data_IF_521348484425
#
_entry.id   IF_521348484425
#
_cell.length_a   1.000
_cell.length_b   1.000
_cell.length_c   1.000
_cell.angle_alpha   90.00
_cell.angle_beta   90.00
_cell.angle_gamma   90.00
#
_symmetry.space_group_name_H-M   'P 1'
#
loop_
_entity.id
_entity.type
_entity.pdbx_description
1 polymer ?
#
# COMPACT_ATOMS: atom_id res chain seq x y z
N UNK A 1 48.89 52.05 1.31
CA UNK A 1 49.78 51.18 1.66
C UNK A 1 49.59 49.97 0.38
N UNK A 2 50.83 49.77 -0.19
CA UNK A 2 51.30 48.68 -1.09
C UNK A 2 51.79 47.63 -0.43
N UNK A 3 52.15 46.57 -0.24
CA UNK A 3 52.86 46.10 -1.73
C UNK A 3 52.33 44.51 -1.91
N UNK A 4 52.73 44.27 -3.56
CA UNK A 4 53.66 43.04 -3.81
C UNK A 4 52.72 41.65 -4.36
N UNK A 5 52.25 41.06 -5.26
CA UNK A 5 53.17 40.51 -5.92
C UNK A 5 53.59 38.83 -5.65
N UNK A 6 53.37 37.76 -6.84
CA UNK A 6 54.09 36.98 -7.42
C UNK A 6 53.40 36.11 -7.82
N UNK A 7 53.14 35.86 -9.64
CA UNK A 7 52.83 34.76 -10.06
C UNK A 7 53.73 33.26 -9.65
N UNK A 8 53.03 32.37 -10.05
CA UNK A 8 53.53 31.13 -10.56
C UNK A 8 52.51 30.11 -11.88
N UNK A 9 52.43 30.25 -13.04
CA UNK A 9 52.26 29.63 -13.97
C UNK A 9 52.92 28.18 -13.69
N UNK A 10 52.42 26.78 -13.15
CA UNK A 10 52.75 25.91 -13.88
C UNK A 10 51.32 25.13 -14.44
N UNK A 11 51.57 25.20 -16.01
CA UNK A 11 50.75 24.26 -16.78
C UNK A 11 51.23 22.60 -16.54
N UNK A 12 50.13 21.68 -16.04
CA UNK A 12 50.13 20.58 -16.67
C UNK A 12 48.87 20.27 -17.42
N UNK A 13 48.48 19.81 -18.60
CA UNK A 13 47.21 19.99 -19.47
C UNK A 13 46.85 18.20 -18.87
N UNK A 14 45.70 18.79 -18.31
CA UNK A 14 44.44 17.65 -18.77
C UNK A 14 42.97 18.52 -19.41
N UNK A 15 43.04 17.52 -20.38
CA UNK A 15 42.10 18.39 -21.69
C UNK A 15 41.02 18.15 -21.02
N UNK A 16 40.07 19.23 -21.70
CA UNK A 16 38.48 18.81 -21.26
C UNK A 16 37.70 17.69 -21.25
N UNK A 17 37.23 17.10 -20.30
CA UNK A 17 36.19 16.04 -21.05
C UNK A 17 35.04 16.98 -20.92
N UNK A 18 34.61 16.82 -22.02
CA UNK A 18 33.32 17.26 -22.67
C UNK A 18 32.87 16.54 -23.28
N UNK A 19 31.01 15.68 -23.69
CA UNK A 19 30.22 16.33 -22.64
C UNK A 19 29.23 15.05 -21.92
N UNK A 20 29.08 14.85 -20.78
CA UNK A 20 27.93 13.81 -20.50
C UNK A 20 26.84 14.38 -21.31
N UNK A 21 26.32 13.31 -22.33
CA UNK A 21 25.28 13.84 -22.83
C UNK A 21 23.65 12.42 -22.84
N UNK A 22 23.31 12.91 -21.76
CA UNK A 22 21.81 12.06 -21.43
C UNK A 22 21.03 12.93 -22.15
N UNK A 23 20.72 12.40 -23.00
CA UNK A 23 19.82 13.10 -24.11
C UNK A 23 18.34 12.14 -23.67
N UNK A 24 17.88 13.10 -23.22
CA UNK A 24 16.40 13.40 -22.63
C UNK A 24 16.88 12.85 -20.81
N UNK A 25 16.66 13.76 -19.87
CA UNK A 25 16.43 13.14 -18.48
C UNK A 25 15.25 12.37 -18.57
N UNK A 26 15.77 11.34 -18.19
CA UNK A 26 14.49 10.36 -17.55
C UNK A 26 13.79 10.46 -15.81
N UNK A 27 12.37 10.21 -15.69
CA UNK A 27 12.16 11.13 -14.76
C UNK A 27 11.30 9.93 -14.13
N UNK A 28 11.33 9.99 -12.97
CA UNK A 28 10.35 8.48 -11.85
C UNK A 28 8.98 9.01 -12.80
N UNK A 29 8.46 8.13 -12.54
CA UNK A 29 7.21 8.02 -13.31
C UNK A 29 6.99 7.81 -15.01
N UNK A 30 7.91 7.75 -15.82
CA UNK A 30 8.44 7.84 -17.27
C UNK A 30 8.49 6.42 -17.76
N UNK A 31 7.91 6.15 -19.11
CA UNK A 31 8.12 4.97 -19.74
C UNK A 31 9.95 4.91 -20.33
N UNK A 32 10.59 3.75 -20.60
CA UNK A 32 11.82 3.79 -21.59
C UNK A 32 11.73 2.46 -22.16
N UNK A 33 12.50 2.13 -23.18
CA UNK A 33 12.77 0.92 -23.95
C UNK A 33 14.66 0.72 -23.49
N UNK A 34 14.65 -0.24 -23.47
CA UNK A 34 15.44 -1.34 -22.46
C UNK A 34 15.83 -2.32 -23.04
N UNK A 35 17.32 -2.11 -23.57
CA UNK A 35 17.76 -3.65 -24.33
C UNK A 35 18.49 -4.38 -23.16
N UNK A 36 17.85 -5.75 -23.36
CA UNK A 36 18.06 -6.82 -22.55
C UNK A 36 19.62 -7.57 -23.33
N UNK A 37 18.90 -8.21 -24.68
CA UNK A 37 19.51 -8.58 -25.93
C UNK A 37 19.68 -7.90 -26.97
N UNK A 38 21.08 -7.88 -27.87
CA UNK A 38 20.84 -7.09 -29.00
C UNK A 38 20.03 -7.34 -29.93
N UNK A 39 19.58 -8.85 -30.14
CA UNK A 39 18.85 -9.88 -30.76
C UNK A 39 17.41 -10.39 -30.18
N UNK A 40 16.67 -9.73 -29.50
CA UNK A 40 15.36 -9.55 -29.00
C UNK A 40 14.90 -7.81 -29.28
N UNK A 41 13.59 -7.92 -29.02
CA UNK A 41 13.30 -6.43 -29.25
C UNK A 41 13.43 -5.71 -27.53
N UNK A 42 13.00 -4.18 -27.99
CA UNK A 42 13.49 -3.67 -26.24
C UNK A 42 11.98 -4.17 -25.34
N UNK A 43 12.37 -4.02 -23.99
CA UNK A 43 11.63 -4.28 -22.90
C UNK A 43 11.39 -2.75 -22.77
N UNK A 44 10.14 -2.65 -22.01
CA UNK A 44 9.33 -1.39 -22.00
C UNK A 44 9.65 -1.70 -19.93
N UNK A 45 9.71 -0.45 -19.62
CA UNK A 45 10.17 -0.44 -18.03
C UNK A 45 9.33 0.99 -17.62
N UNK A 46 8.16 1.05 -16.90
CA UNK A 46 8.71 1.96 -16.07
C UNK A 46 9.40 2.65 -14.89
N UNK A 47 9.95 3.79 -15.10
CA UNK A 47 11.05 3.81 -14.30
C UNK A 47 10.07 4.66 -12.33
N UNK A 48 10.66 3.40 -11.29
CA UNK A 48 10.16 3.70 -10.19
C UNK A 48 11.44 4.41 -9.70
N UNK A 49 12.72 4.03 -9.27
CA UNK A 49 13.11 4.91 -8.52
C UNK A 49 14.87 4.81 -9.72
N UNK A 50 15.20 5.98 -9.57
CA UNK A 50 16.28 6.06 -9.91
C UNK A 50 17.81 6.25 -8.60
N UNK A 51 18.64 5.39 -8.63
CA UNK A 51 19.81 5.30 -7.56
C UNK A 51 21.38 5.90 -8.31
N UNK A 52 22.22 6.70 -7.48
CA UNK A 52 23.51 7.04 -8.02
C UNK A 52 24.63 6.32 -7.05
N UNK A 53 25.43 5.40 -7.79
CA UNK A 53 26.08 4.49 -7.02
C UNK A 53 27.59 5.34 -7.41
N UNK A 54 28.63 4.71 -6.88
CA UNK A 54 29.84 4.82 -7.14
C UNK A 54 30.20 4.20 -8.82
N UNK A 55 29.65 2.86 -8.74
CA UNK A 55 29.87 2.26 -10.08
C UNK A 55 28.72 2.90 -11.07
N UNK A 56 28.10 4.19 -10.90
CA UNK A 56 27.04 4.46 -11.97
C UNK A 56 25.92 4.44 -11.69
N UNK A 57 24.87 4.73 -12.55
CA UNK A 57 23.23 5.11 -12.04
C UNK A 57 22.60 3.60 -12.41
N UNK A 58 22.00 2.88 -11.32
CA UNK A 58 21.08 2.05 -11.50
C UNK A 58 20.02 2.48 -11.01
N UNK A 59 18.57 1.69 -12.20
CA UNK A 59 17.47 2.14 -12.57
C UNK A 59 16.54 0.76 -11.40
N UNK A 60 15.68 1.02 -11.08
CA UNK A 60 14.79 -0.04 -10.91
C UNK A 60 13.58 0.31 -11.74
N UNK A 61 12.81 -0.12 -12.54
CA UNK A 61 11.72 -0.49 -13.20
C UNK A 61 10.70 -1.15 -13.08
N UNK A 62 9.71 -1.24 -13.24
CA UNK A 62 8.42 -2.37 -13.32
C UNK A 62 8.09 -2.78 -14.75
N UNK A 63 8.53 -4.22 -14.87
CA UNK A 63 8.16 -4.23 -16.15
C UNK A 63 6.78 -4.71 -17.20
N UNK A 64 6.36 -4.12 -18.53
CA UNK A 64 5.47 -3.82 -19.17
C UNK A 64 5.40 -5.44 -19.86
N UNK A 65 4.66 -6.10 -20.02
CA UNK A 65 4.37 -7.46 -20.89
C UNK A 65 3.94 -6.99 -21.83
N UNK A 66 4.31 -7.30 -23.55
CA UNK A 66 3.92 -7.58 -24.50
C UNK A 66 2.78 -7.80 -24.89
N UNK A 67 1.57 -7.56 -24.90
CA UNK A 67 0.15 -8.60 -25.52
C UNK A 67 0.70 -9.88 -26.36
N UNK A 68 0.93 -9.24 -27.10
CA UNK A 68 2.19 -10.66 -28.24
C UNK A 68 3.11 -11.41 -27.67
N UNK A 69 3.56 -11.18 -27.02
CA UNK A 69 4.56 -12.38 -26.35
C UNK A 69 3.11 -13.56 -24.84
N UNK A 70 2.33 -13.25 -24.71
CA UNK A 70 1.33 -14.03 -23.88
C UNK A 70 0.84 -15.19 -25.08
N UNK A 71 0.53 -16.40 -24.32
CA UNK A 71 -0.33 -17.33 -25.20
C UNK A 71 -1.93 -17.13 -25.58
N UNK A 72 -1.88 -17.48 -26.04
CA UNK A 72 -3.78 -17.38 -27.10
C UNK A 72 -4.51 -17.02 -25.91
N UNK A 73 -4.42 -18.56 -24.58
CA UNK A 73 -5.82 -19.01 -23.97
C UNK A 73 -5.57 -17.36 -22.52
N UNK A 74 -4.38 -16.63 -22.39
CA UNK A 74 -4.49 -15.72 -21.89
C UNK A 74 -5.06 -14.46 -22.45
N UNK A 75 -4.46 -14.06 -23.46
CA UNK A 75 -5.55 -12.74 -24.49
C UNK A 75 -6.74 -13.09 -24.37
N UNK A 76 -7.69 -14.38 -24.62
CA UNK A 76 -9.08 -14.49 -24.21
C UNK A 76 -9.36 -14.04 -22.64
N UNK A 77 -8.53 -14.80 -21.53
CA UNK A 77 -9.30 -14.31 -20.44
C UNK A 77 -8.95 -12.87 -20.21
N UNK A 78 -8.18 -12.15 -20.94
CA UNK A 78 -8.04 -10.95 -21.06
C UNK A 78 -8.67 -9.97 -21.50
N UNK A 79 -9.56 -10.53 -22.55
CA UNK A 79 -10.73 -9.77 -23.45
C UNK A 79 -11.91 -10.36 -22.78
N UNK A 80 -11.99 -10.69 -21.94
CA UNK A 80 -13.37 -11.61 -21.05
C UNK A 80 -13.73 -10.01 -20.23
N UNK A 81 -12.43 -9.21 -19.46
CA UNK A 81 -12.74 -8.09 -18.62
C UNK A 81 -12.93 -6.60 -19.67
N UNK A 82 -12.80 -6.53 -20.81
CA UNK A 82 -13.32 -5.59 -21.70
C UNK A 82 -14.82 -5.87 -22.38
N UNK A 83 -15.94 -6.58 -21.60
CA UNK A 83 -17.45 -6.98 -22.18
C UNK A 83 -18.15 -6.43 -21.39
N UNK A 84 -17.52 -5.24 -20.62
CA UNK A 84 -18.40 -4.02 -20.18
C UNK A 84 -17.86 -2.94 -21.23
N UNK A 85 -17.40 -2.59 -21.86
CA UNK A 85 -17.32 -1.58 -22.52
C UNK A 85 -17.30 -1.50 -24.35
N UNK A 86 -18.39 -2.73 -24.69
CA UNK A 86 -18.84 -2.37 -26.07
C UNK A 86 -19.33 -1.46 -26.83
N UNK A 87 -19.31 -0.28 -26.31
CA UNK A 87 -20.16 0.82 -26.79
C UNK A 87 -19.08 1.74 -27.67
N UNK A 88 -18.12 1.36 -27.81
CA UNK A 88 -17.28 2.42 -28.87
C UNK A 88 -16.21 1.87 -29.62
N UNK A 89 -16.34 0.79 -30.13
CA UNK A 89 -15.06 0.13 -30.65
C UNK A 89 -15.45 -0.35 -32.42
N UNK A 90 -16.04 1.15 -33.00
CA UNK A 90 -15.93 1.14 -34.28
C UNK A 90 -14.36 1.33 -35.03
N UNK A 91 -13.43 -0.05 -34.99
CA UNK A 91 -12.31 0.65 -35.40
C UNK A 91 -11.66 -0.34 -36.67
N UNK A 92 -11.00 -0.09 -37.95
CA UNK A 92 -11.18 -0.50 -39.45
C UNK A 92 -10.17 -1.82 -39.11
N UNK A 93 -10.47 -2.67 -39.62
CA UNK A 93 -9.81 -3.99 -39.30
C UNK A 93 -8.03 -3.86 -39.34
N UNK A 94 -7.64 -3.02 -40.05
CA UNK A 94 -6.22 -2.81 -40.08
C UNK A 94 -5.85 -1.88 -38.48
N UNK A 95 -6.05 -1.10 -38.10
CA UNK A 95 -5.83 -0.52 -37.05
C UNK A 95 -6.31 -1.15 -35.65
N UNK A 96 -6.89 -2.39 -35.31
CA UNK A 96 -7.11 -3.74 -34.77
C UNK A 96 -5.53 -4.36 -34.81
N UNK A 97 -5.07 -4.63 -35.58
CA UNK A 97 -3.44 -5.11 -35.30
C UNK A 97 -2.69 -4.28 -34.79
N UNK A 98 -2.78 -2.92 -35.35
CA UNK A 98 -2.14 -1.81 -34.79
C UNK A 98 -2.29 -1.41 -33.50
N UNK A 99 -3.34 -1.31 -33.25
CA UNK A 99 -3.64 -1.63 -31.45
C UNK A 99 -3.33 -2.56 -30.37
N UNK A 100 -3.75 -4.37 -31.27
CA UNK A 100 -2.86 -5.13 -30.78
C UNK A 100 -1.64 -5.18 -29.99
N UNK A 101 -0.65 -4.70 -31.17
CA UNK A 101 0.70 -4.22 -31.08
C UNK A 101 1.02 -3.74 -30.23
N UNK A 102 0.58 -2.73 -30.11
CA UNK A 102 0.55 -1.28 -28.84
C UNK A 102 -0.26 -1.58 -27.24
N UNK A 103 -0.49 -2.85 -27.17
CA UNK A 103 -1.10 -3.29 -26.45
C UNK A 103 -0.06 -3.98 -25.10
N UNK A 104 0.08 -3.42 -23.71
CA UNK A 104 0.96 -3.98 -22.46
C UNK A 104 0.15 -4.06 -21.50
N UNK A 105 0.62 -5.26 -20.74
CA UNK A 105 0.01 -5.48 -19.37
C UNK A 105 1.28 -5.00 -18.37
N UNK A 106 1.09 -3.66 -17.15
CA UNK A 106 1.92 -3.99 -16.42
C UNK A 106 1.94 -4.60 -15.52
N UNK A 107 2.89 -5.29 -14.93
CA UNK A 107 3.18 -6.61 -14.03
C UNK A 107 3.59 -6.05 -12.35
N UNK A 108 3.78 -6.96 -11.64
CA UNK A 108 4.22 -6.58 -10.31
C UNK A 108 5.59 -6.78 -10.00
N UNK A 109 6.30 -7.25 -10.85
CA UNK A 109 8.11 -7.29 -11.05
C UNK A 109 8.69 -6.28 -11.33
N UNK A 110 9.71 -6.00 -10.33
CA UNK A 110 10.78 -4.80 -10.38
C UNK A 110 11.73 -5.16 -10.52
N UNK A 111 12.90 -4.85 -11.47
CA UNK A 111 13.80 -5.37 -11.79
C UNK A 111 15.07 -4.20 -11.77
N UNK A 112 16.40 -4.23 -10.82
CA UNK A 112 17.18 -3.53 -11.53
C UNK A 112 18.36 -3.20 -12.53
N UNK A 113 18.53 -2.42 -12.91
CA UNK A 113 19.30 -2.57 -14.18
C UNK A 113 20.40 -1.22 -14.23
N UNK A 114 21.12 -1.32 -14.96
CA UNK A 114 22.03 -0.24 -15.38
C UNK A 114 21.79 0.70 -16.61
N UNK A 115 21.68 2.16 -15.98
CA UNK A 115 21.17 3.57 -17.12
C UNK A 115 21.94 2.56 -18.57
N UNK A 116 22.86 2.50 -18.80
CA UNK A 116 23.39 2.15 -19.86
C UNK A 116 22.70 1.37 -20.83
N UNK A 117 21.58 -0.12 -20.34
CA UNK A 117 20.64 -0.81 -21.09
C UNK A 117 19.95 0.03 -21.92
N UNK A 118 19.21 1.46 -21.40
CA UNK A 118 18.47 2.52 -21.77
C UNK A 118 18.40 2.44 -23.13
N UNK A 119 17.77 2.63 -24.12
CA UNK A 119 17.51 3.14 -25.64
C UNK A 119 17.08 4.27 -26.06
N UNK A 120 16.10 4.64 -25.70
CA UNK A 120 15.06 5.62 -25.77
C UNK A 120 13.94 5.52 -24.61
N UNK A 121 12.83 6.69 -24.43
CA UNK A 121 11.89 7.15 -23.75
C UNK A 121 10.70 6.53 -24.38
N UNK A 122 9.53 5.78 -23.95
CA UNK A 122 8.72 5.68 -24.66
C UNK A 122 7.59 6.49 -24.02
N UNK A 123 6.18 6.52 -24.78
CA UNK A 123 4.87 6.81 -23.82
C UNK A 123 3.99 6.08 -23.58
N UNK A 124 3.12 5.64 -22.52
CA UNK A 124 2.75 4.63 -22.40
C UNK A 124 1.65 5.21 -21.37
N UNK A 125 0.15 4.91 -21.79
CA UNK A 125 -1.14 5.65 -21.52
C UNK A 125 -1.92 4.59 -20.96
N UNK A 126 -2.60 4.89 -19.20
CA UNK A 126 -3.35 3.81 -18.78
C UNK A 126 -4.91 4.28 -19.18
N UNK A 127 -4.87 3.29 -19.99
CA UNK A 127 -6.47 3.92 -20.85
C UNK A 127 -7.64 2.62 -19.80
N UNK A 128 -8.55 4.14 -19.55
CA UNK A 128 -9.40 3.70 -18.74
C UNK A 128 -10.99 3.72 -19.23
N UNK A 129 -10.75 2.88 -20.29
CA UNK A 129 -11.96 2.49 -21.32
C UNK A 129 -12.70 3.89 -21.80
N UNK A 130 -12.30 4.91 -21.26
CA UNK A 130 -13.50 6.41 -21.68
C UNK A 130 -12.35 6.82 -23.22
N UNK A 131 -11.06 6.79 -23.54
CA UNK A 131 -10.41 7.50 -24.31
C UNK A 131 -10.72 6.80 -25.84
N UNK A 132 -10.85 7.44 -26.71
CA UNK A 132 -10.63 7.03 -28.22
C UNK A 132 -9.27 6.80 -28.43
N UNK A 133 -9.43 5.14 -28.71
CA UNK A 133 -7.99 4.66 -28.83
C UNK A 133 -7.44 4.76 -30.44
N UNK A 134 -8.00 5.21 -31.07
CA UNK A 134 -7.42 5.37 -32.65
C UNK A 134 -6.66 6.59 -32.67
N UNK A 135 -6.81 7.61 -31.64
CA UNK A 135 -6.01 9.05 -31.71
C UNK A 135 -4.60 7.96 -31.09
N UNK A 136 -4.32 7.20 -30.99
CA UNK A 136 -2.93 6.82 -30.57
C UNK A 136 -2.06 5.89 -31.69
N UNK A 137 -3.14 5.35 -32.41
CA UNK A 137 -2.24 4.77 -33.36
C UNK A 137 -1.40 5.82 -34.47
N UNK A 138 -2.13 6.97 -34.85
CA UNK A 138 -0.71 8.04 -35.09
C UNK A 138 0.15 8.53 -34.45
N UNK A 139 0.60 8.12 -33.51
CA UNK A 139 1.26 8.80 -32.47
C UNK A 139 2.84 7.69 -32.19
N UNK A 140 3.75 8.10 -32.36
CA UNK A 140 4.95 7.35 -32.80
C UNK A 140 4.81 7.14 -31.27
N UNK A 141 5.71 5.83 -31.23
CA UNK A 141 6.11 4.93 -30.04
C UNK A 141 5.09 5.80 -28.83
N UNK A 142 3.94 5.67 -28.92
CA UNK A 142 2.91 5.14 -27.77
C UNK A 142 2.63 3.42 -27.86
N UNK A 143 2.07 3.47 -26.89
CA UNK A 143 1.47 2.47 -26.01
C UNK A 143 0.11 2.53 -25.15
N UNK A 144 -0.07 1.49 -25.05
CA UNK A 144 -1.19 1.68 -23.38
C UNK A 144 -1.56 0.42 -22.53
N UNK A 145 -1.94 0.07 -21.72
CA UNK A 145 -2.18 -0.84 -20.87
C UNK A 145 -3.43 -0.31 -19.81
N UNK A 146 -4.11 -1.45 -19.82
CA UNK A 146 -5.14 -1.66 -19.16
C UNK A 146 -5.53 -2.62 -17.87
N UNK A 147 -4.58 -3.49 -17.68
CA UNK A 147 -4.74 -4.73 -16.80
C UNK A 147 -3.46 -4.88 -16.24
N UNK A 148 -3.57 -5.69 -14.83
CA UNK A 148 -2.13 -6.00 -14.26
C UNK A 148 -2.27 -7.50 -14.44
N UNK A 149 -0.88 -7.87 -14.86
CA UNK A 149 -0.73 -9.28 -15.13
C UNK A 149 0.06 -10.13 -14.21
N UNK A 150 -0.28 -10.70 -13.63
CA UNK A 150 1.14 -11.70 -12.57
C UNK A 150 1.44 -12.86 -13.66
N UNK A 151 3.15 -12.48 -13.64
CA UNK A 151 3.00 -13.85 -14.76
C UNK A 151 3.27 -15.21 -13.41
N UNK A 152 3.30 -15.01 -12.84
CA UNK A 152 3.44 -16.34 -11.83
C UNK A 152 2.39 -16.77 -11.42
N UNK A 153 1.52 -16.39 -11.47
CA UNK A 153 -0.01 -16.92 -11.50
C UNK A 153 -0.57 -16.98 -12.47
N UNK A 154 -0.51 -16.39 -13.75
CA UNK A 154 -0.75 -16.15 -14.89
C UNK A 154 -2.35 -15.49 -15.11
N UNK A 155 -2.71 -14.13 -14.05
CA UNK A 155 -3.77 -14.10 -13.93
C UNK A 155 -3.77 -12.78 -14.00
N UNK A 156 -5.15 -12.05 -14.81
CA UNK A 156 -5.38 -10.42 -14.72
C UNK A 156 -6.04 -9.89 -13.94
N UNK A 157 -5.88 -8.53 -13.11
CA UNK A 157 -7.06 -7.97 -12.57
C UNK A 157 -6.82 -6.38 -13.50
N UNK A 158 -8.18 -6.12 -13.16
CA UNK A 158 -8.40 -4.33 -13.34
C UNK A 158 -7.70 -3.78 -12.93
N UNK A 159 -6.48 -2.69 -13.96
CA UNK A 159 -5.93 -1.64 -12.39
C UNK A 159 -7.27 -0.88 -11.90
N UNK A 160 -7.15 -0.70 -10.24
CA UNK A 160 -7.96 -0.44 -9.87
C UNK A 160 -7.35 1.73 -9.88
N UNK A 161 -8.24 1.71 -11.18
CA UNK A 161 -8.23 3.12 -11.32
C UNK A 161 -8.45 3.68 -9.88
N UNK A 162 -7.49 4.20 -9.32
CA UNK A 162 -8.05 4.77 -8.00
C UNK A 162 -8.83 6.56 -8.71
N UNK A 163 -9.02 6.52 -9.97
CA UNK A 163 -10.24 7.50 -10.10
C UNK A 163 -11.47 7.04 -9.37
N UNK A 164 -12.18 8.83 -9.16
CA UNK A 164 -13.29 8.87 -8.64
C UNK A 164 -14.64 8.34 -9.90
N UNK A 165 -15.69 6.96 -9.30
CA UNK A 165 -16.01 6.58 -9.91
C UNK A 165 -17.54 7.66 -10.17
N UNK A 166 -18.34 7.63 -11.45
CA UNK A 166 -19.51 8.14 -11.44
C UNK A 166 -20.69 7.45 -12.03
N UNK A 167 -21.57 7.41 -11.53
CA UNK A 167 -22.73 6.53 -11.74
C UNK A 167 -23.85 6.46 -10.41
N UNK A 168 -24.81 6.02 -11.18
CA UNK A 168 -25.77 6.12 -9.98
C UNK A 168 -25.85 5.12 -9.03
N UNK A 169 -24.94 3.95 -9.19
CA UNK A 169 -24.95 3.02 -8.19
C UNK A 169 -23.39 3.39 -7.10
N UNK A 170 -23.21 4.75 -7.37
CA UNK A 170 -21.50 5.07 -6.49
C UNK A 170 -22.21 6.50 -5.63
N UNK A 171 -22.81 7.69 -6.57
CA UNK A 171 -23.03 8.63 -6.00
C UNK A 171 -24.70 8.67 -4.71
N UNK A 172 -24.33 9.19 -3.56
CA UNK A 172 -25.59 8.94 -2.91
C UNK A 172 -27.04 9.98 -3.58
N UNK A 173 -28.55 9.22 -3.18
CA UNK A 173 -29.18 10.05 -3.43
C UNK A 173 -29.02 11.62 -2.68
N UNK A 174 -29.17 12.59 -3.35
CA UNK A 174 -29.44 13.88 -2.50
C UNK A 174 -31.03 13.78 -2.02
N UNK A 175 -31.19 14.27 -0.47
CA UNK A 175 -32.60 14.00 -0.29
C UNK A 175 -32.82 15.57 -0.90
N UNK A 176 -33.95 15.18 -0.70
CA UNK A 176 -35.00 16.63 -1.67
C UNK A 176 -35.05 17.52 -0.66
N UNK A 177 -35.06 18.45 -0.63
CA UNK A 177 -34.87 19.70 0.57
C UNK A 177 -33.55 19.78 1.70
N UNK A 178 -33.23 20.83 1.90
CA UNK A 178 -32.45 21.72 3.13
C UNK A 178 -33.64 21.43 3.76
N UNK A 179 -33.72 21.17 5.05
CA UNK A 179 -35.07 20.91 6.03
C UNK A 179 -35.24 23.04 6.13
N UNK A 180 -35.32 23.57 5.54
CA UNK A 180 -35.59 25.21 5.41
C UNK A 180 -36.46 25.43 5.63
N UNK A 181 -37.41 25.14 6.98
CA UNK A 181 -38.39 26.11 7.24
C UNK A 181 -39.40 24.50 7.61
N UNK A 182 -40.70 24.78 8.65
CA UNK A 182 -40.96 24.23 9.96
C UNK A 182 -42.13 23.27 9.17
N UNK A 183 -42.62 22.95 7.58
CA UNK A 183 -43.74 22.85 7.08
C UNK A 183 -43.63 21.15 7.07
N UNK A 184 -42.36 20.29 6.81
CA UNK A 184 -42.20 19.07 6.70
C UNK A 184 -41.88 18.67 8.33
N UNK A 185 -42.95 18.00 9.55
CA UNK A 185 -42.18 17.67 10.66
C UNK A 185 -41.14 16.72 10.61
N UNK A 186 -39.85 16.91 11.19
CA UNK A 186 -38.97 15.69 10.98
C UNK A 186 -39.54 14.54 11.40
N UNK A 187 -39.83 13.14 11.13
CA UNK A 187 -40.45 12.13 11.94
C UNK A 187 -39.34 11.64 12.97
N UNK A 188 -37.96 11.85 12.75
CA UNK A 188 -37.34 11.74 14.07
C UNK A 188 -37.18 11.66 15.50
N UNK A 189 -37.51 10.43 16.03
CA UNK A 189 -37.44 10.72 17.51
C UNK A 189 -36.07 10.61 18.42
N UNK A 190 -35.96 11.66 18.69
CA UNK A 190 -33.81 12.08 19.26
C UNK A 190 -34.09 11.30 20.77
N UNK A 191 -35.09 10.75 21.14
CA UNK A 191 -35.08 9.89 22.52
C UNK A 191 -34.64 8.51 22.08
N UNK A 192 -34.89 7.97 20.85
CA UNK A 192 -34.21 6.58 19.97
C UNK A 192 -33.22 6.75 19.53
N UNK A 193 -32.65 7.75 19.08
CA UNK A 193 -31.05 8.44 18.77
C UNK A 193 -30.18 8.45 19.67
N UNK A 194 -30.43 9.12 20.75
CA UNK A 194 -29.68 9.68 21.69
C UNK A 194 -30.34 9.17 23.17
N UNK A 195 -29.02 9.47 24.04
CA UNK A 195 -29.09 9.28 25.15
C UNK A 195 -28.54 10.89 25.66
N UNK A 196 -29.08 11.72 26.98
CA UNK A 196 -28.07 12.51 27.39
C UNK A 196 -27.37 12.17 28.40
N UNK A 197 -26.08 12.36 28.62
CA UNK A 197 -25.22 11.41 29.52
C UNK A 197 -24.82 12.72 30.50
N UNK A 198 -24.03 14.01 29.96
CA UNK A 198 -24.13 15.46 31.08
C UNK A 198 -24.69 16.44 30.15
N UNK A 199 -25.08 17.21 31.10
CA UNK A 199 -25.58 18.79 30.39
C UNK A 199 -25.13 19.71 31.40
N UNK A 200 -24.15 20.93 30.89
CA UNK A 200 -23.73 21.92 31.70
C UNK A 200 -24.75 22.62 32.38
N UNK A 201 -24.46 22.59 33.81
CA UNK A 201 -25.11 23.36 34.75
C UNK A 201 -24.77 24.54 35.62
N UNK A 202 -25.28 24.91 35.97
CA UNK A 202 -25.16 26.69 37.03
C UNK A 202 -25.41 25.73 38.51
N UNK A 203 -26.10 24.60 38.68
CA UNK A 203 -26.21 24.15 40.05
C UNK A 203 -25.76 23.53 40.68
N UNK A 204 -24.27 23.67 40.17
CA UNK A 204 -23.29 23.04 41.37
C UNK A 204 -21.57 23.97 40.45
N UNK A 205 -20.60 24.32 41.38
CA UNK A 205 -19.62 24.62 41.00
C UNK A 205 -18.52 23.80 40.49
N UNK A 206 -17.62 24.47 39.56
CA UNK A 206 -16.20 22.89 39.04
C UNK A 206 -15.57 22.86 40.61
N UNK A 207 -15.51 23.69 41.65
CA UNK A 207 -14.77 23.15 42.84
C UNK A 207 -15.61 21.73 43.59
N UNK A 208 -16.97 21.84 43.44
CA UNK A 208 -18.22 20.78 43.98
C UNK A 208 -17.95 19.37 43.43
N UNK A 209 -17.98 19.96 41.83
CA UNK A 209 -17.75 18.29 41.02
C UNK A 209 -16.23 17.97 41.29
N UNK A 210 -15.04 19.06 41.50
CA UNK A 210 -13.79 18.13 41.66
C UNK A 210 -14.22 17.68 43.38
N UNK A 211 -14.39 18.18 44.26
CA UNK A 211 -14.83 17.83 45.85
C UNK A 211 -15.53 16.24 45.47
N UNK A 212 -16.57 16.54 44.54
CA UNK A 212 -17.37 15.03 44.59
C UNK A 212 -16.74 14.11 43.83
N UNK A 213 -16.05 14.35 42.67
CA UNK A 213 -14.77 13.20 42.02
C UNK A 213 -14.06 12.50 42.84
N UNK A 214 -13.25 13.53 44.20
CA UNK A 214 -12.14 12.66 44.77
C UNK A 214 -12.84 11.89 46.12
N UNK A 215 -14.47 12.47 46.00
CA UNK A 215 -15.13 11.29 46.78
C UNK A 215 -15.11 9.77 46.51
N UNK A 216 -15.99 10.02 45.06
CA UNK A 216 -16.02 8.51 44.41
C UNK A 216 -14.80 8.25 44.28
N UNK A 217 -13.39 8.75 44.06
CA UNK A 217 -12.21 8.00 43.81
C UNK A 217 -12.04 7.69 45.64
N UNK A 218 -12.12 8.16 46.37
CA UNK A 218 -11.73 7.57 47.61
C UNK A 218 -12.51 6.19 48.25
N UNK A 219 -13.98 6.63 47.72
CA UNK A 219 -14.85 5.47 48.00
C UNK A 219 -14.68 3.76 47.46
N UNK A 220 -14.13 4.34 45.91
CA UNK A 220 -13.67 3.22 45.01
C UNK A 220 -12.64 2.31 45.15
N UNK A 221 -11.71 3.49 45.89
CA UNK A 221 -10.53 2.95 46.31
C UNK A 221 -10.21 1.37 47.73
N UNK A 222 -11.31 2.22 48.97
CA UNK A 222 -12.16 1.86 49.72
C UNK A 222 -12.26 0.55 49.70
N UNK A 223 -13.09 0.30 48.73
CA UNK A 223 -14.06 -0.71 48.28
C UNK A 223 -13.16 -1.78 47.67
N UNK A 224 -12.10 -0.98 46.95
CA UNK A 224 -11.10 -1.97 46.34
C UNK A 224 -10.24 -2.45 46.99
N UNK A 225 -9.99 -1.96 48.27
CA UNK A 225 -8.74 -2.30 48.96
C UNK A 225 -9.64 -3.64 50.54
N UNK A 226 -10.85 -3.33 50.48
CA UNK A 226 -11.69 -4.27 51.24
C UNK A 226 -11.82 -6.18 50.47
N UNK A 227 -12.55 -5.25 48.86
CA UNK A 227 -12.06 -6.87 48.07
C UNK A 227 -10.64 -7.75 48.01
N UNK A 228 -9.78 -6.32 48.02
CA UNK A 228 -8.42 -7.21 47.69
C UNK A 228 -7.71 -7.85 49.30
N UNK A 229 -8.33 -7.52 50.61
CA UNK A 229 -7.52 -8.25 51.31
C UNK A 229 -8.77 -9.54 51.19
N UNK A 230 -9.19 -9.61 50.86
CA UNK A 230 -10.47 -11.09 50.81
C UNK A 230 -10.28 -12.35 49.63
N UNK A 231 -9.04 -11.35 48.36
CA UNK A 231 -8.66 -11.92 47.41
C UNK A 231 -7.43 -11.77 47.18
N UNK A 232 -6.40 -12.81 47.50
CA UNK A 232 -5.14 -12.42 46.66
C UNK A 232 -4.72 -12.37 45.18
N UNK A 233 -4.94 -10.85 44.85
CA UNK A 233 -4.74 -10.54 43.27
C UNK A 233 -3.31 -10.15 42.63
N UNK A 234 -3.50 -10.68 41.42
CA UNK A 234 -2.55 -10.36 40.43
C UNK A 234 -1.87 -8.90 40.56
N UNK A 235 -0.55 -9.01 40.55
CA UNK A 235 0.20 -7.89 40.70
C UNK A 235 -0.09 -6.62 39.09
N UNK A 236 -0.56 -7.54 37.96
CA UNK A 236 -0.87 -6.66 36.42
C UNK A 236 -2.35 -6.18 37.20
N UNK A 237 -3.20 -6.83 37.57
CA UNK A 237 -4.63 -6.58 38.16
C UNK A 237 -4.69 -5.38 39.36
N UNK A 238 -3.89 -5.48 40.40
CA UNK A 238 -3.63 -4.33 40.94
C UNK A 238 -2.99 -3.36 40.55
N UNK A 239 -2.11 -3.10 39.24
CA UNK A 239 -1.72 -1.79 38.72
C UNK A 239 -2.80 -1.55 37.94
N UNK A 240 -3.41 -2.39 36.82
CA UNK A 240 -4.68 -2.07 35.99
C UNK A 240 -5.88 -1.22 36.86
N UNK A 241 -6.30 -1.58 38.05
CA UNK A 241 -7.15 -1.25 38.80
C UNK A 241 -6.74 0.50 39.23
N UNK A 242 -5.14 0.47 39.89
CA UNK A 242 -5.44 1.99 40.38
C UNK A 242 -4.82 2.88 39.42
N UNK A 243 -5.02 2.32 37.69
CA UNK A 243 -4.79 3.38 36.51
C UNK A 243 -6.10 3.60 35.77
N UNK A 244 -7.31 2.98 36.71
CA UNK A 244 -8.23 3.47 35.97
C UNK A 244 -8.74 4.52 35.49
N UNK A 245 -9.03 4.97 34.25
CA UNK A 245 -9.61 6.78 34.10
C UNK A 245 -11.07 6.57 34.48
N UNK A 246 -11.93 5.45 33.77
CA UNK A 246 -13.17 5.69 34.04
C UNK A 246 -13.64 6.10 35.24
N UNK A 247 -13.07 6.60 36.68
CA UNK A 247 -13.94 6.99 37.51
C UNK A 247 -14.30 8.65 37.68
N UNK A 248 -13.81 9.01 36.75
CA UNK A 248 -14.17 10.63 36.33
C UNK A 248 -15.48 10.37 35.75
N UNK A 249 -15.74 9.65 34.60
CA UNK A 249 -17.33 9.64 33.98
C UNK A 249 -18.21 8.58 34.87
N UNK A 250 -17.63 7.46 35.58
CA UNK A 250 -19.02 7.33 36.98
C UNK A 250 -19.02 8.91 37.89
N UNK A 251 -18.25 9.55 38.48
CA UNK A 251 -18.10 10.42 38.81
C UNK A 251 -19.75 11.64 38.66
N UNK A 252 -19.14 11.98 37.19
CA UNK A 252 -20.33 12.83 36.31
C UNK A 252 -21.71 11.64 35.91
N UNK A 253 -21.80 10.50 35.93
CA UNK A 253 -23.04 9.96 35.83
C UNK A 253 -23.92 9.90 36.95
N UNK A 254 -23.37 9.86 38.19
CA UNK A 254 -23.88 9.75 39.35
C UNK A 254 -24.62 11.18 39.38
N UNK A 255 -23.87 11.81 39.06
CA UNK A 255 -24.17 13.67 39.26
C UNK A 255 -25.01 13.49 38.73
N UNK A 256 -25.57 13.33 37.36
CA UNK A 256 -26.27 13.59 36.41
C UNK A 256 -27.86 12.80 36.74
N UNK A 257 -27.60 11.70 37.14
CA UNK A 257 -28.16 10.54 37.50
C UNK A 257 -29.32 11.22 38.44
N UNK A 258 -28.24 11.65 39.79
CA UNK A 258 -29.16 12.56 40.68
C UNK A 258 -29.56 13.83 40.48
N UNK A 259 -29.51 14.38 39.51
CA UNK A 259 -29.74 15.96 39.00
C UNK A 259 -29.08 16.62 39.95
N UNK A 260 -27.85 16.65 39.39
CA UNK A 260 -26.40 17.53 40.44
C UNK A 260 -27.20 17.24 42.26
N UNK A 261 -27.90 16.57 42.39
CA UNK A 261 -28.08 16.81 43.96
C UNK A 261 -26.85 16.22 44.56
N UNK A 262 -25.40 16.82 45.17
CA UNK A 262 -24.73 16.28 45.95
C UNK A 262 -24.86 15.36 47.18
N UNK A 263 -25.97 16.24 47.83
CA UNK A 263 -26.44 14.89 49.14
C UNK A 263 -26.80 14.20 48.76
N UNK A 264 -27.48 13.52 47.81
CA UNK A 264 -27.50 12.08 47.31
C UNK A 264 -27.31 11.50 46.34
N UNK A 265 -26.25 11.98 45.76
CA UNK A 265 -25.28 11.77 45.13
C UNK A 265 -24.20 10.97 45.92
N UNK A 266 -23.80 11.46 46.61
CA UNK A 266 -23.00 10.93 47.81
C UNK A 266 -23.88 9.93 48.66
N UNK A 267 -24.91 9.75 49.15
CA UNK A 267 -25.61 8.59 50.09
C UNK A 267 -25.65 7.22 48.92
N UNK A 268 -25.78 7.60 47.32
CA UNK A 268 -25.76 6.67 47.05
C UNK A 268 -23.98 6.34 46.97
N UNK A 269 -23.41 6.52 46.50
CA UNK A 269 -21.81 5.58 47.01
C UNK A 269 -21.68 4.83 48.02
N UNK A 270 -22.62 4.84 48.85
CA UNK A 270 -22.50 3.51 49.86
C UNK A 270 -24.04 3.10 50.45
N UNK A 271 -24.75 2.15 49.62
CA UNK A 271 -25.78 1.57 49.93
C UNK A 271 -25.56 0.44 50.83
N UNK A 272 -26.41 0.46 51.88
CA UNK A 272 -26.33 -0.38 52.94
C UNK A 272 -25.29 -0.57 53.80
N UNK A 273 -24.58 0.33 54.24
CA UNK A 273 -23.39 0.47 54.79
C UNK A 273 -21.68 -0.23 53.80
N UNK A 274 -22.25 -0.31 52.79
CA UNK A 274 -21.46 -1.02 51.85
C UNK A 274 -20.65 -0.02 50.77
N UNK A 275 -19.27 -0.01 50.40
CA UNK A 275 -18.75 0.84 49.48
C UNK A 275 -19.42 0.45 48.58
N UNK A 276 -19.99 1.39 47.26
CA UNK A 276 -19.94 0.62 45.98
C UNK A 276 -18.61 0.82 45.62
N UNK A 277 -18.00 -0.62 44.25
CA UNK A 277 -17.00 -0.69 43.86
C UNK A 277 -17.75 -0.35 42.80
N UNK A 278 -16.77 0.76 42.25
CA UNK A 278 -17.47 0.84 40.35
C UNK A 278 -16.31 0.46 39.70
N UNK A 279 -16.51 -1.04 39.74
CA UNK A 279 -16.61 -1.52 38.29
C UNK A 279 -17.60 -1.82 37.65
N UNK A 280 -17.64 -0.95 37.00
CA UNK A 280 -18.50 -1.66 35.58
C UNK A 280 -18.53 -2.68 34.54
N UNK A 281 -18.02 -3.42 35.51
CA UNK A 281 -17.25 -4.38 34.62
C UNK A 281 -17.25 -6.15 35.85
N UNK A 282 -18.21 -6.08 36.22
CA UNK A 282 -18.00 -7.46 37.02
C UNK A 282 -17.96 -8.77 36.28
N UNK A 283 -17.57 -8.46 34.92
CA UNK A 283 -17.51 -9.39 33.58
C UNK A 283 -15.94 -8.99 33.09
N UNK A 284 -14.88 -7.63 33.82
CA UNK A 284 -13.73 -8.25 33.86
C UNK A 284 -12.94 -8.30 34.90
N UNK A 285 -13.08 -9.52 35.74
CA UNK A 285 -12.56 -9.93 36.51
C UNK A 285 -11.29 -11.05 35.75
N UNK A 286 -10.66 -10.58 35.91
CA UNK A 286 -9.59 -11.39 35.13
C UNK A 286 -9.03 -12.39 36.65
N UNK A 287 -8.97 -13.07 36.43
CA UNK A 287 -8.14 -14.43 37.55
C UNK A 287 -6.57 -14.36 37.08
N UNK A 288 -6.02 -14.79 37.81
CA UNK A 288 -4.40 -14.57 37.49
C UNK A 288 -4.21 -15.63 36.46
N UNK A 289 -4.89 -16.41 36.01
CA UNK A 289 -5.01 -17.39 35.46
C UNK A 289 -5.20 -17.28 33.87
N UNK A 290 -6.53 -16.78 33.46
CA UNK A 290 -6.97 -15.69 33.02
C UNK A 290 -5.73 -15.15 32.11
N UNK A 291 -5.10 -14.45 32.95
CA UNK A 291 -4.05 -13.27 32.81
C UNK A 291 -3.06 -13.67 31.72
N UNK A 292 -2.66 -15.12 32.66
CA UNK A 292 -1.59 -15.87 32.21
C UNK A 292 -1.49 -16.74 31.01
N UNK A 293 -2.95 -17.04 30.88
CA UNK A 293 -3.25 -17.85 29.71
C UNK A 293 -3.61 -17.04 28.48
N UNK A 294 -3.80 -15.15 28.56
CA UNK A 294 -3.61 -14.66 27.76
C UNK A 294 -2.53 -14.10 27.33
N UNK A 295 -1.34 -14.32 28.39
CA UNK A 295 0.38 -13.82 28.04
C UNK A 295 0.32 -14.72 27.04
N UNK A 296 0.62 -16.01 27.21
CA UNK A 296 1.14 -17.22 26.24
C UNK A 296 0.28 -17.38 25.38
N UNK A 297 -1.26 -16.92 25.02
CA UNK A 297 -2.24 -16.98 23.87
C UNK A 297 -1.51 -15.63 22.76
N UNK A 298 -1.28 -14.70 23.44
CA UNK A 298 -0.49 -13.45 23.04
C UNK A 298 0.78 -13.68 22.27
N UNK A 299 1.48 -14.77 22.83
CA UNK A 299 2.73 -14.83 22.35
C UNK A 299 2.86 -15.54 20.95
N UNK A 300 1.55 -16.60 21.17
CA UNK A 300 1.85 -17.38 20.17
C UNK A 300 1.11 -16.62 18.48
N UNK A 301 -0.18 -16.26 18.76
CA UNK A 301 -1.57 -15.88 17.91
C UNK A 301 -1.00 -14.05 17.82
N UNK A 302 -0.49 -13.56 18.87
CA UNK A 302 -0.23 -11.52 18.89
C UNK A 302 -1.46 -11.13 18.69
N UNK A 303 -1.86 -10.36 17.75
CA UNK A 303 -3.09 -9.63 17.60
C UNK A 303 -4.42 -10.14 16.97
N UNK A 304 -3.79 -11.46 16.97
CA UNK A 304 -5.25 -12.36 15.80
C UNK A 304 -5.61 -12.70 17.37
N UNK A 305 -6.55 -11.87 18.36
CA UNK A 305 -8.05 -11.91 19.14
C UNK A 305 -8.82 -12.98 18.64
N UNK A 306 -9.32 -13.28 17.42
CA UNK A 306 -10.56 -14.10 17.31
C UNK A 306 -9.79 -15.55 17.78
N UNK A 307 -8.68 -15.55 17.16
CA UNK A 307 -7.83 -17.05 17.95
C UNK A 307 -7.64 -17.02 19.45
N UNK A 308 -7.11 -16.28 19.80
CA UNK A 308 -7.13 -16.19 21.49
C UNK A 308 -8.49 -16.42 21.98
N UNK A 309 -9.32 -15.79 21.43
CA UNK A 309 -11.11 -15.87 22.22
C UNK A 309 -10.97 -17.73 22.15
N UNK A 310 -10.71 -17.99 20.71
CA UNK A 310 -11.38 -19.29 20.55
C UNK A 310 -10.75 -20.79 20.85
N UNK A 311 -8.81 -19.90 21.48
CA UNK A 311 -8.70 -21.66 21.71
C UNK A 311 -8.09 -21.44 23.32
N UNK A 312 -8.50 -20.34 24.07
CA UNK A 312 -7.61 -20.20 24.86
C UNK A 312 -8.69 -19.40 26.10
N UNK A 313 -10.11 -18.47 25.64
CA UNK A 313 -10.64 -18.04 26.37
C UNK A 313 -12.08 -17.34 25.81
N UNK A 314 -12.45 -18.85 25.70
CA UNK A 314 -13.77 -19.03 24.71
C UNK A 314 -14.88 -18.61 25.45
N UNK A 315 -14.65 -18.21 26.95
CA UNK A 315 -15.89 -17.75 28.11
C UNK A 315 -15.71 -16.06 28.19
N UNK A 316 -14.64 -15.43 27.86
CA UNK A 316 -14.58 -14.10 27.54
C UNK A 316 -14.95 -13.76 26.00
N UNK A 317 -15.82 -12.54 26.21
CA UNK A 317 -16.42 -11.77 25.04
C UNK A 317 -15.04 -11.45 24.42
N UNK A 318 -14.88 -11.35 23.08
CA UNK A 318 -14.23 -10.91 22.28
C UNK A 318 -13.89 -9.26 22.49
N UNK A 319 -15.02 -8.81 22.56
CA UNK A 319 -14.69 -6.94 23.48
C UNK A 319 -14.05 -7.03 24.40
N UNK A 320 -14.13 -8.18 25.27
CA UNK A 320 -13.34 -8.10 26.79
C UNK A 320 -11.79 -8.51 26.80
N UNK A 321 -11.76 -9.53 25.78
CA UNK A 321 -10.50 -9.64 25.37
C UNK A 321 -9.72 -8.36 24.79
N UNK A 322 -10.07 -7.38 23.89
CA UNK A 322 -9.55 -6.42 23.06
C UNK A 322 -9.29 -5.25 24.36
N UNK A 323 -10.66 -5.12 25.12
CA UNK A 323 -10.20 -4.15 26.33
C UNK A 323 -9.33 -4.56 27.29
N UNK A 324 -9.27 -5.74 27.83
CA UNK A 324 -8.24 -6.15 28.42
C UNK A 324 -6.65 -6.22 27.87
N UNK A 325 -6.80 -6.39 26.43
CA UNK A 325 -5.26 -6.23 25.77
C UNK A 325 -4.80 -4.45 26.16
N UNK A 326 -5.71 -3.44 25.88
CA UNK A 326 -5.51 -2.15 26.20
C UNK A 326 -4.70 -1.79 27.36
N UNK A 327 -5.48 -2.18 28.21
CA UNK A 327 -5.32 -2.00 30.20
C UNK A 327 -3.93 -2.84 30.32
N UNK A 328 -3.82 -4.30 29.80
CA UNK A 328 -2.73 -4.86 29.99
C UNK A 328 -1.26 -4.23 29.69
N UNK A 329 -1.33 -3.57 28.00
CA UNK A 329 -0.39 -2.90 27.32
C UNK A 329 0.28 -1.55 28.33
N UNK A 330 -0.88 -1.08 29.15
CA UNK A 330 -0.62 0.58 29.38
C UNK A 330 -0.13 0.36 31.16
N UNK A 331 -0.15 -1.60 31.94
CA UNK A 331 0.42 -1.50 33.09
C UNK A 331 1.97 -1.52 32.59
N UNK A 332 2.36 -1.68 33.72
CA UNK A 332 3.74 -1.52 33.78
C UNK A 332 4.57 -3.05 33.17
N UNK A 333 4.01 -3.78 33.81
CA UNK A 333 4.59 -5.43 33.84
C UNK A 333 4.10 -5.73 31.98
N UNK A 334 2.81 -5.60 32.06
CA UNK A 334 2.93 -5.88 30.25
C UNK A 334 3.57 -4.90 29.57
N UNK A 335 3.66 -3.78 29.70
CA UNK A 335 4.69 -3.01 28.69
C UNK A 335 6.04 -3.56 28.93
N UNK A 336 6.61 -3.77 29.77
CA UNK A 336 7.55 -4.79 30.35
C UNK A 336 8.19 -5.87 28.95
N UNK A 337 6.89 -6.99 29.41
CA UNK A 337 6.18 -8.50 28.71
C UNK A 337 6.37 -8.10 26.89
N UNK A 338 5.55 -7.11 26.83
CA UNK A 338 5.13 -6.97 25.53
C UNK A 338 6.52 -6.25 24.72
N UNK A 339 7.86 -5.88 25.14
CA UNK A 339 8.61 -5.03 24.72
C UNK A 339 9.71 -6.40 24.50
N UNK A 340 9.96 -6.89 25.45
CA UNK A 340 10.53 -8.15 25.36
C UNK A 340 9.93 -9.10 24.37
N UNK A 341 8.91 -9.66 23.99
CA UNK A 341 7.94 -10.07 22.89
C UNK A 341 8.78 -9.97 21.44
N UNK A 342 8.34 -8.28 21.18
CA UNK A 342 8.98 -7.87 19.87
C UNK A 342 10.52 -8.10 19.61
N UNK A 343 11.37 -7.95 20.20
CA UNK A 343 12.71 -8.31 20.78
C UNK A 343 12.60 -9.77 19.60
N UNK A 344 12.18 -10.74 20.32
CA UNK A 344 12.54 -12.36 20.08
C UNK A 344 11.52 -12.43 18.50
N UNK A 345 10.73 -11.65 18.65
CA UNK A 345 10.11 -11.55 17.08
C UNK A 345 10.99 -11.39 15.45
N UNK A 346 11.53 -10.39 15.89
CA UNK A 346 12.74 -9.66 15.11
C UNK A 346 14.34 -10.24 14.83
N UNK A 347 14.12 -11.08 15.48
CA UNK A 347 15.18 -12.15 15.36
C UNK A 347 14.78 -13.55 14.46
N UNK A 348 13.43 -14.10 14.67
CA UNK A 348 13.19 -15.05 13.96
C UNK A 348 13.10 -14.99 12.07
N UNK A 349 12.96 -13.47 11.80
CA UNK A 349 13.08 -12.92 10.38
C UNK A 349 13.90 -12.81 9.69
N UNK A 350 15.06 -13.01 10.35
CA UNK A 350 16.54 -12.75 9.25
C UNK A 350 17.23 -14.02 8.80
N UNK A 351 16.94 -15.14 9.03
CA UNK A 351 17.49 -16.41 8.57
C UNK A 351 16.63 -17.18 7.51
N UNK A 352 17.56 -17.09 6.45
CA UNK A 352 16.82 -17.67 5.14
C UNK A 352 16.50 -16.78 3.91
N UNK A 353 17.55 -16.31 2.93
CA UNK A 353 17.11 -16.25 1.41
C UNK A 353 18.92 -16.91 1.08
N UNK A 354 19.01 -18.16 0.59
CA UNK A 354 19.58 -18.68 0.18
C UNK A 354 19.51 -17.74 -1.55
N UNK A 355 20.55 -17.84 -2.21
CA UNK A 355 20.73 -16.72 -3.33
C UNK A 355 21.31 -17.65 -4.32
N UNK A 356 20.30 -18.78 -5.39
CA UNK A 356 21.46 -19.03 -6.21
C UNK A 356 20.55 -19.36 -7.42
N UNK A 357 20.84 -18.37 -8.41
CA UNK A 357 20.66 -18.48 -10.09
C UNK A 357 21.59 -18.71 -11.00
N UNK A 358 22.10 -19.69 -11.29
CA UNK A 358 22.95 -19.72 -12.36
C UNK A 358 22.89 -18.67 -13.79
N UNK A 359 24.06 -18.22 -13.95
CA UNK A 359 24.10 -17.52 -15.14
C UNK A 359 24.68 -18.37 -16.05
N UNK A 360 24.00 -18.70 -17.53
CA UNK A 360 24.11 -19.29 -18.41
C UNK A 360 24.75 -18.19 -20.06
N UNK A 361 25.88 -18.19 -19.95
CA UNK A 361 26.61 -17.51 -20.97
C UNK A 361 26.88 -18.41 -22.43
N UNK A 362 26.38 -17.97 -23.59
CA UNK A 362 26.30 -18.79 -24.77
C UNK A 362 27.59 -17.44 -25.73
N UNK A 363 28.37 -18.05 -26.62
CA UNK A 363 29.51 -17.00 -27.19
C UNK A 363 29.77 -16.26 -28.16
N UNK A 364 29.26 -15.39 -28.28
CA UNK A 364 29.30 -14.50 -29.53
C UNK A 364 30.37 -15.19 -30.34
N UNK A 365 30.39 -15.61 -32.32
CA UNK A 365 30.49 -15.95 -32.88
C UNK A 365 30.67 -14.39 -34.00
N UNK A 366 32.08 -14.39 -33.85
CA UNK A 366 32.23 -13.40 -35.34
C UNK A 366 32.54 -14.14 -36.38
N UNK A 367 32.01 -13.50 -37.61
CA UNK A 367 32.04 -14.11 -39.37
C UNK A 367 32.75 -12.75 -39.03
N UNK A 368 34.11 -12.84 -40.12
CA UNK A 368 35.03 -11.72 -40.79
C UNK A 368 34.18 -11.11 -41.63
N UNK A 369 34.54 -10.20 -42.05
CA UNK A 369 33.73 -9.21 -43.21
C UNK A 369 34.92 -10.05 -44.60
N UNK A 370 34.57 -10.93 -45.37
CA UNK A 370 34.46 -11.13 -46.37
C UNK A 370 33.61 -12.06 -47.02
N UNK A 371 32.41 -11.67 -47.37
CA UNK A 371 31.31 -12.64 -48.48
C UNK A 371 30.21 -11.80 -48.78
N UNK A 372 30.33 -10.16 -49.18
CA UNK A 372 29.54 -9.42 -50.07
C UNK A 372 28.90 -10.62 -51.14
N UNK A 373 28.15 -11.11 -51.24
CA UNK A 373 27.31 -11.81 -52.15
C UNK A 373 26.03 -12.65 -51.74
N UNK A 374 25.21 -12.16 -51.30
CA UNK A 374 23.94 -12.78 -51.41
C UNK A 374 22.39 -11.63 -50.78
N UNK A 375 22.39 -10.79 -51.46
CA UNK A 375 21.40 -9.41 -51.18
C UNK A 375 19.79 -10.52 -50.67
N UNK A 376 19.61 -10.52 -49.58
CA UNK A 376 18.40 -11.14 -49.19
C UNK A 376 17.13 -9.75 -49.21
N UNK A 377 16.00 -10.14 -49.33
CA UNK A 377 14.91 -9.24 -49.22
C UNK A 377 14.29 -9.08 -47.52
N UNK A 378 14.19 -7.89 -47.36
CA UNK A 378 13.65 -7.71 -46.22
C UNK A 378 12.91 -8.24 -45.97
N UNK A 379 12.28 -9.29 -44.58
CA UNK A 379 11.39 -9.67 -44.46
C UNK A 379 9.97 -9.01 -43.97
N UNK A 380 10.72 -7.71 -43.55
CA UNK A 380 9.31 -7.46 -42.94
C UNK A 380 8.86 -6.45 -44.23
N UNK A 381 9.42 -5.61 -44.77
CA UNK A 381 9.11 -4.31 -46.20
C UNK A 381 9.01 -5.58 -47.39
N UNK A 382 9.60 -6.29 -47.62
CA UNK A 382 10.26 -7.18 -49.24
C UNK A 382 10.82 -6.17 -49.99
N UNK A 383 11.23 -5.51 -49.68
CA UNK A 383 12.34 -4.60 -50.66
C UNK A 383 13.51 -5.38 -50.25
N UNK A 384 14.38 -5.46 -51.51
CA UNK A 384 15.54 -5.63 -51.48
C UNK A 384 16.45 -4.21 -51.10
N UNK A 385 17.59 -5.20 -49.81
CA UNK A 385 18.29 -4.57 -48.76
C UNK A 385 19.37 -3.77 -49.20
N UNK A 386 19.64 -2.40 -49.76
CA UNK A 386 20.65 -1.87 -50.23
C UNK A 386 21.44 -1.25 -49.05
N UNK A 387 21.27 -1.59 -48.42
CA UNK A 387 22.10 -1.27 -46.81
C UNK A 387 22.77 -2.27 -45.52
N UNK A 388 23.13 -1.64 -44.96
CA UNK A 388 23.36 -2.97 -43.32
C UNK A 388 21.97 -3.83 -43.32
N UNK A 389 22.39 -5.18 -43.18
CA UNK A 389 21.15 -5.94 -42.57
C UNK A 389 21.71 -6.16 -41.39
N UNK A 390 20.18 -6.47 -40.47
CA UNK A 390 20.19 -7.07 -39.23
C UNK A 390 19.76 -8.47 -39.07
N UNK A 391 20.26 -9.04 -38.32
CA UNK A 391 19.85 -10.23 -37.69
C UNK A 391 18.24 -10.86 -37.13
N UNK A 392 17.33 -10.81 -36.81
CA UNK A 392 16.19 -10.87 -36.20
C UNK A 392 15.84 -11.97 -35.91
N UNK A 393 15.58 -12.28 -34.60
CA UNK A 393 15.00 -13.37 -33.44
C UNK A 393 16.21 -14.74 -33.84
N UNK A 394 15.21 -16.04 -33.49
CA UNK A 394 16.04 -17.26 -33.55
C UNK A 394 16.35 -17.96 -34.73
N UNK A 395 14.72 -17.31 -35.57
CA UNK A 395 15.21 -18.08 -37.15
C UNK A 395 16.00 -16.79 -37.53
N UNK A 396 17.59 -16.39 -38.03
CA UNK A 396 17.91 -15.37 -37.97
C UNK A 396 17.67 -14.78 -39.51
N UNK A 397 16.49 -14.16 -39.40
CA UNK A 397 15.85 -13.15 -40.90
C UNK A 397 16.44 -12.12 -41.17
N UNK A 398 16.50 -11.48 -42.31
CA UNK A 398 17.35 -10.39 -42.54
C UNK A 398 16.17 -9.00 -42.38
N UNK A 399 16.85 -8.32 -41.85
CA UNK A 399 15.29 -6.93 -41.82
C UNK A 399 16.46 -5.72 -42.27
N UNK A 400 15.81 -4.58 -43.01
CA UNK A 400 16.45 -3.41 -42.99
C UNK A 400 16.71 -2.52 -42.12
N UNK A 401 17.83 -1.67 -42.06
CA UNK A 401 17.54 -0.68 -40.71
C UNK A 401 16.35 0.13 -40.34
N UNK A 402 15.35 0.75 -41.00
CA UNK A 402 13.84 0.61 -40.67
C UNK A 402 13.05 -0.34 -40.08
N UNK A 403 12.93 -1.28 -40.61
CA UNK A 403 12.02 -2.44 -40.32
C UNK A 403 13.00 -3.18 -39.09
N UNK A 404 14.34 -2.85 -38.83
CA UNK A 404 14.68 -3.73 -37.69
C UNK A 404 14.67 -2.51 -36.42
N UNK A 405 14.50 -1.67 -36.57
CA UNK A 405 14.28 -0.43 -35.35
C UNK A 405 12.82 -0.67 -35.12
N UNK A 406 11.58 -0.62 -36.28
CA UNK A 406 10.53 -1.04 -36.07
C UNK A 406 10.19 -1.98 -35.11
N UNK A 407 10.92 -3.20 -35.30
CA UNK A 407 11.10 -4.41 -34.81
C UNK A 407 11.35 -4.21 -33.26
N UNK A 408 12.28 -3.45 -33.17
CA UNK A 408 12.75 -3.44 -31.77
C UNK A 408 11.93 -2.45 -31.21
N UNK A 409 11.06 -2.04 -31.25
CA UNK A 409 10.36 -1.12 -30.55
C UNK A 409 9.13 -1.97 -30.69
N UNK A 410 8.39 -2.58 -31.39
CA UNK A 410 6.53 -2.93 -31.35
C UNK A 410 6.93 -4.52 -31.42
N UNK A 411 8.02 -5.28 -31.47
CA UNK A 411 8.50 -7.01 -31.22
C UNK A 411 7.37 -7.18 -32.58
N UNK A 412 7.10 -6.62 -33.56
CA UNK A 412 6.42 -7.10 -34.87
C UNK A 412 6.86 -6.90 -36.17
N UNK A 413 6.52 -6.89 -37.59
CA UNK A 413 6.53 -6.46 -38.40
C UNK A 413 5.92 -5.56 -38.89
N UNK A 414 6.26 -5.06 -39.82
CA UNK A 414 5.38 -3.68 -40.65
C UNK A 414 4.82 -4.20 -41.64
#
# INVERSE_FOLDING_TARGET
>A
MNPSFQLTTRSNLKQPRQPFNFKEQLRIGEFAFVEISPNLPYDIYRIEKITLNKSGVKILGTFLQRKNSISKNLIDIAKSFDTDDKLNKQVSSGDENQLFNRELYITEETICFSSKKVKGKCSVLHHNGMENLNSLINRNEMFYYSLNYNPTTKSFNRIVCKSVRIGKQYQANVPKGILRYPESEDTRILENMETLVYKPTELITDKEIDQFIVIVKSTDTYGKILLSRLNKTDPILDNIIKFNDNILQVAMDILFKYQFNLSKAILSLVPNDKPLVFDNYQTFIWSSEEIRLFEYAFGKYHKMFNKIHQHYLPWKSLKNIISFYYLWKKSYIGCDNYCNMKVKSKNKQHFEIDNSVGQMVSPLINIPQNELQTMGKCESCRLSCLTKVYPCGPVRSILCNNCHRYWKMFATFV
#
